data_IF_433490880065
#
_entry.id   IF_433490880065
#
_cell.length_a   1.000
_cell.length_b   1.000
_cell.length_c   1.000
_cell.angle_alpha   90.00
_cell.angle_beta   90.00
_cell.angle_gamma   90.00
#
_symmetry.space_group_name_H-M   'P 1'
#
loop_
_entity.id
_entity.type
_entity.pdbx_description
1 polymer ?
#
# COMPACT_ATOMS: atom_id res chain seq x y z
N UNK A 1 17.99 -9.04 -34.45
CA UNK A 1 16.66 -8.41 -33.60
C UNK A 1 15.39 -9.02 -32.82
N UNK A 2 14.93 -10.17 -33.43
CA UNK A 2 13.81 -10.59 -33.44
C UNK A 2 14.06 -11.34 -31.85
N UNK A 3 15.22 -12.35 -31.42
CA UNK A 3 15.36 -13.55 -30.99
C UNK A 3 15.29 -12.92 -28.98
N UNK A 4 16.41 -11.38 -29.45
CA UNK A 4 16.60 -10.89 -27.75
C UNK A 4 15.42 -10.36 -27.59
N UNK A 5 13.93 -10.05 -28.15
CA UNK A 5 12.78 -9.84 -27.66
C UNK A 5 12.21 -11.18 -26.70
N UNK A 6 12.37 -12.17 -27.24
CA UNK A 6 11.57 -13.25 -27.01
C UNK A 6 12.47 -13.81 -25.90
N UNK A 7 13.64 -13.62 -25.36
CA UNK A 7 14.24 -14.23 -24.53
C UNK A 7 13.86 -13.17 -23.08
N UNK A 8 13.43 -11.76 -22.97
CA UNK A 8 12.93 -10.64 -22.27
C UNK A 8 11.35 -11.32 -21.61
N UNK A 9 10.63 -11.65 -22.52
CA UNK A 9 9.52 -11.99 -22.60
C UNK A 9 9.21 -13.48 -21.56
N UNK A 10 10.42 -14.64 -21.87
CA UNK A 10 10.50 -15.93 -21.23
C UNK A 10 10.81 -16.09 -19.90
N UNK A 11 11.83 -14.54 -19.51
CA UNK A 11 12.37 -14.44 -18.25
C UNK A 11 11.41 -13.92 -17.58
N UNK A 12 10.77 -12.27 -17.88
CA UNK A 12 9.62 -12.34 -17.04
C UNK A 12 8.11 -13.62 -16.52
N UNK A 13 7.81 -14.30 -17.16
CA UNK A 13 7.52 -15.38 -17.31
C UNK A 13 7.51 -16.30 -15.60
N UNK A 14 9.21 -16.54 -16.20
CA UNK A 14 9.68 -17.43 -15.61
C UNK A 14 9.33 -17.03 -13.66
N UNK A 15 9.83 -15.67 -13.83
CA UNK A 15 9.75 -15.23 -12.24
C UNK A 15 8.42 -14.94 -11.56
N UNK A 16 7.60 -14.83 -12.49
CA UNK A 16 5.86 -14.86 -11.63
C UNK A 16 5.82 -16.39 -11.26
N UNK A 17 5.88 -17.61 -12.21
CA UNK A 17 5.77 -18.48 -12.07
C UNK A 17 6.47 -19.69 -10.59
N UNK A 18 7.69 -18.66 -10.40
CA UNK A 18 8.53 -18.92 -9.51
C UNK A 18 8.19 -18.61 -8.03
N UNK A 19 8.37 -17.45 -8.25
CA UNK A 19 7.13 -16.80 -6.91
C UNK A 19 5.81 -17.21 -6.01
N UNK A 20 4.77 -17.94 -6.69
CA UNK A 20 3.97 -18.37 -6.26
C UNK A 20 4.24 -19.78 -5.61
N UNK A 21 5.16 -20.37 -6.09
CA UNK A 21 5.43 -21.60 -5.33
C UNK A 21 6.04 -21.77 -4.18
N UNK A 22 6.56 -20.78 -3.76
CA UNK A 22 7.63 -20.26 -2.31
C UNK A 22 6.03 -20.15 -1.18
N UNK A 23 5.24 -19.43 -1.61
CA UNK A 23 4.07 -19.25 -0.65
C UNK A 23 3.40 -19.94 0.10
N UNK A 24 3.01 -21.30 -0.88
CA UNK A 24 2.16 -21.87 -0.39
C UNK A 24 2.67 -23.12 0.66
N UNK A 25 4.72 -22.87 0.62
CA UNK A 25 5.14 -24.27 1.17
C UNK A 25 5.42 -23.57 2.79
N UNK A 26 5.05 -22.01 3.01
CA UNK A 26 5.76 -21.14 4.26
C UNK A 26 4.15 -21.51 5.13
N UNK A 27 2.87 -21.49 4.89
CA UNK A 27 1.79 -21.84 5.78
C UNK A 27 1.94 -22.80 6.59
N UNK A 28 2.08 -23.95 5.83
CA UNK A 28 2.27 -25.58 6.25
C UNK A 28 3.09 -25.38 7.80
N UNK A 29 3.87 -24.84 8.07
CA UNK A 29 5.06 -24.61 9.26
C UNK A 29 4.34 -23.99 10.41
N UNK A 30 3.51 -22.80 10.17
CA UNK A 30 2.95 -21.57 11.25
C UNK A 30 1.86 -22.36 12.25
N UNK A 31 1.35 -23.21 11.75
CA UNK A 31 0.22 -23.35 12.70
C UNK A 31 0.35 -24.30 13.70
N UNK A 32 1.75 -24.82 13.97
CA UNK A 32 2.77 -25.31 15.09
C UNK A 32 3.01 -24.32 15.81
N UNK A 33 3.51 -22.91 16.31
CA UNK A 33 3.99 -22.42 16.86
C UNK A 33 2.86 -21.69 17.50
N UNK A 34 1.60 -21.04 17.39
CA UNK A 34 0.57 -20.70 18.27
C UNK A 34 0.07 -20.93 19.37
N UNK A 35 0.25 -22.60 19.48
CA UNK A 35 -0.48 -23.50 20.41
C UNK A 35 0.75 -23.27 22.11
N UNK A 36 1.73 -22.88 22.08
CA UNK A 36 2.70 -22.59 22.71
C UNK A 36 2.72 -21.33 23.37
N UNK A 37 2.10 -20.02 22.75
CA UNK A 37 2.28 -18.52 23.67
C UNK A 37 1.08 -18.28 24.53
N UNK A 38 -0.24 -18.83 24.20
CA UNK A 38 -1.51 -18.28 24.85
C UNK A 38 -1.21 -18.64 26.33
N UNK A 39 -0.72 -19.58 26.81
CA UNK A 39 -0.36 -20.59 28.28
C UNK A 39 0.07 -19.45 29.24
N UNK A 40 0.92 -18.97 28.47
CA UNK A 40 1.56 -18.19 29.95
C UNK A 40 1.24 -17.11 30.47
N UNK A 41 0.07 -16.25 29.84
CA UNK A 41 -0.14 -14.65 29.97
C UNK A 41 -1.50 -14.46 31.18
N UNK A 42 -1.88 -15.53 31.04
CA UNK A 42 -3.25 -15.36 31.96
C UNK A 42 -3.49 -15.71 33.58
N UNK A 43 -1.76 -15.95 34.24
CA UNK A 43 -2.38 -16.51 35.27
C UNK A 43 -1.29 -15.54 36.26
N UNK A 44 -1.24 -14.34 35.56
CA UNK A 44 -0.55 -13.11 36.31
C UNK A 44 -1.10 -12.17 36.78
N UNK A 45 -2.24 -11.44 36.19
CA UNK A 45 -3.16 -10.31 36.41
C UNK A 45 -4.73 -10.92 37.45
N UNK A 46 -4.09 -11.89 38.31
CA UNK A 46 -5.16 -11.66 39.30
C UNK A 46 -5.11 -11.41 40.90
N UNK A 47 -3.64 -10.59 40.98
CA UNK A 47 -3.47 -10.79 42.51
C UNK A 47 -3.02 -10.07 42.85
N UNK A 48 -2.64 -8.01 41.98
CA UNK A 48 -2.68 -7.04 42.84
C UNK A 48 -3.63 -5.68 42.76
N UNK A 49 -4.84 -6.49 43.06
CA UNK A 49 -6.13 -5.61 43.19
C UNK A 49 -5.89 -5.51 44.46
N UNK A 50 -5.64 -5.12 45.59
CA UNK A 50 -5.64 -4.65 46.74
C UNK A 50 -4.62 -3.90 47.32
N UNK A 51 -4.36 -3.18 47.32
CA UNK A 51 -4.09 -1.50 48.28
C UNK A 51 -3.71 -0.54 47.77
N UNK A 52 -4.31 0.56 48.11
CA UNK A 52 -4.28 1.70 49.27
C UNK A 52 -3.87 2.88 48.65
N UNK A 53 -4.49 3.91 48.15
CA UNK A 53 -4.20 5.58 48.74
C UNK A 53 -3.07 6.03 48.39
N UNK A 54 -2.65 6.78 47.94
CA UNK A 54 -2.18 8.49 47.85
C UNK A 54 -0.70 8.11 48.01
N UNK A 55 -0.17 8.69 46.98
CA UNK A 55 1.00 9.65 47.08
C UNK A 55 1.32 10.20 45.37
N UNK A 56 1.74 11.65 45.52
CA UNK A 56 2.49 12.40 44.16
C UNK A 56 3.75 11.78 43.90
N UNK A 57 3.69 10.84 42.91
CA UNK A 57 5.38 10.63 42.41
C UNK A 57 4.96 11.25 40.91
N UNK A 58 5.85 12.36 40.37
CA UNK A 58 6.48 13.12 39.32
C UNK A 58 7.28 11.54 38.49
N UNK A 59 6.78 11.01 37.60
CA UNK A 59 7.12 10.20 36.54
C UNK A 59 6.95 10.79 34.92
N UNK A 60 8.00 12.14 35.05
CA UNK A 60 7.77 12.45 33.54
C UNK A 60 8.58 11.51 32.99
N UNK A 61 7.97 10.37 32.28
CA UNK A 61 8.91 9.72 31.29
C UNK A 61 9.05 10.66 30.30
N UNK A 62 10.04 11.56 30.03
CA UNK A 62 10.26 12.01 28.78
C UNK A 62 10.74 10.75 27.99
N UNK A 63 9.97 9.93 27.63
CA UNK A 63 10.15 9.50 25.92
C UNK A 63 10.01 10.46 25.00
N UNK A 64 10.92 11.59 25.05
CA UNK A 64 10.70 12.42 23.67
C UNK A 64 11.42 10.95 22.57
N UNK A 65 10.21 10.32 22.19
CA UNK A 65 10.77 9.31 20.62
C UNK A 65 10.76 10.49 19.81
N UNK A 66 11.76 10.89 19.73
CA UNK A 66 11.64 11.47 18.39
C UNK A 66 11.16 10.68 17.35
N UNK A 67 9.47 10.75 17.52
CA UNK A 67 9.11 10.01 16.13
C UNK A 67 9.54 10.93 15.19
N UNK A 68 10.39 10.62 14.60
CA UNK A 68 10.50 11.24 13.13
C UNK A 68 9.48 11.01 12.25
N UNK A 69 8.48 11.50 12.55
CA UNK A 69 7.07 11.19 11.38
C UNK A 69 7.66 11.79 10.19
N UNK A 70 8.06 10.67 9.53
CA UNK A 70 8.52 10.79 7.88
C UNK A 70 7.28 10.93 6.80
N UNK A 71 7.64 12.39 6.83
CA UNK A 71 6.48 13.02 6.18
C UNK A 71 6.38 12.34 4.90
N UNK A 72 4.99 12.16 4.65
CA UNK A 72 3.98 11.88 3.42
C UNK A 72 4.56 12.82 2.34
N UNK A 73 4.44 12.47 1.16
CA UNK A 73 3.94 14.10 0.35
C UNK A 73 2.84 14.41 0.27
N UNK A 74 3.22 15.66 0.15
CA UNK A 74 1.78 16.76 -0.09
C UNK A 74 1.01 15.95 -1.05
N UNK A 75 -0.28 16.97 -0.89
CA UNK A 75 -1.34 16.45 -1.54
C UNK A 75 -0.95 17.32 -2.71
N UNK A 76 -0.52 18.24 -3.32
CA UNK A 76 -0.23 18.68 -4.46
C UNK A 76 1.22 17.81 -5.14
N UNK A 77 1.89 17.39 -4.33
CA UNK A 77 2.96 16.23 -4.85
C UNK A 77 1.98 15.19 -5.29
N UNK A 78 1.16 14.79 -4.06
CA UNK A 78 0.12 12.96 -4.74
C UNK A 78 -0.42 13.69 -6.18
N UNK A 79 -1.31 15.02 -5.80
CA UNK A 79 -2.25 15.33 -7.19
C UNK A 79 -0.97 15.29 -8.53
N UNK A 80 -0.03 16.13 -8.37
CA UNK A 80 0.66 16.16 -9.83
C UNK A 80 1.53 14.82 -9.92
N UNK A 81 1.65 13.82 -9.39
CA UNK A 81 1.75 12.26 -9.64
C UNK A 81 0.50 11.73 -10.45
N UNK A 82 -0.54 11.57 -9.60
CA UNK A 82 -1.46 11.02 -10.53
C UNK A 82 -1.89 11.84 -11.58
N UNK A 83 -1.57 13.14 -11.89
CA UNK A 83 -1.87 13.84 -12.96
C UNK A 83 -0.94 13.36 -13.70
N UNK A 84 0.40 12.54 -13.66
CA UNK A 84 1.33 13.27 -14.59
C UNK A 84 1.38 11.82 -15.51
N UNK A 85 1.10 10.42 -14.03
CA UNK A 85 0.89 9.16 -14.89
C UNK A 85 -0.77 9.17 -15.34
N UNK A 86 -1.85 10.14 -14.94
CA UNK A 86 -2.80 9.64 -16.48
C UNK A 86 -2.75 10.20 -17.60
N UNK A 87 -1.90 11.66 -17.56
CA UNK A 87 -1.74 11.83 -18.56
C UNK A 87 -0.74 10.84 -19.57
N UNK A 88 -0.05 10.48 -18.96
CA UNK A 88 0.95 9.10 -19.67
C UNK A 88 0.16 8.02 -20.01
N UNK A 89 -0.86 7.28 -19.31
CA UNK A 89 -1.75 6.39 -19.48
C UNK A 89 -2.65 6.85 -20.77
N UNK A 90 -2.99 7.80 -20.72
CA UNK A 90 -3.84 8.31 -21.90
C UNK A 90 -3.12 8.40 -23.34
N UNK A 91 -1.72 9.13 -23.20
CA UNK A 91 -1.07 9.21 -23.84
C UNK A 91 -0.41 7.55 -24.77
N UNK A 92 -0.18 7.00 -24.15
CA UNK A 92 -0.13 5.16 -24.17
C UNK A 92 -1.13 4.28 -24.56
N UNK A 93 -1.80 4.59 -23.98
CA UNK A 93 -3.52 3.85 -24.40
C UNK A 93 -4.43 4.52 -25.58
N UNK A 94 -4.22 5.77 -26.20
CA UNK A 94 -5.08 6.64 -26.70
C UNK A 94 -5.51 5.45 -27.96
N UNK A 95 -5.20 4.79 -28.71
CA UNK A 95 -5.64 4.08 -29.42
C UNK A 95 -5.99 2.88 -29.37
N UNK A 96 -5.68 2.60 -28.05
CA UNK A 96 -6.50 1.18 -27.52
C UNK A 96 -7.97 1.23 -26.09
N UNK A 97 -7.40 0.85 -25.12
CA UNK A 97 -8.02 1.25 -24.64
C UNK A 97 -8.91 2.63 -24.22
N UNK A 98 -8.65 3.58 -24.17
CA UNK A 98 -9.30 5.03 -24.33
C UNK A 98 -10.24 4.92 -25.61
N UNK A 99 -10.07 4.55 -26.40
CA UNK A 99 -10.99 4.33 -28.03
C UNK A 99 -11.93 3.72 -27.66
N UNK A 100 -11.29 2.02 -27.36
CA UNK A 100 -12.25 0.82 -27.28
C UNK A 100 -12.61 0.52 -26.26
N UNK A 101 -12.04 0.87 -25.20
CA UNK A 101 -13.29 0.34 -23.69
C UNK A 101 -14.36 1.63 -23.12
N UNK A 102 -14.74 0.77 -22.05
CA UNK A 102 -16.12 1.77 -21.60
C UNK A 102 -15.02 3.01 -20.70
N UNK A 103 -15.56 4.24 -20.32
CA UNK A 103 -14.79 5.13 -20.07
C UNK A 103 -14.21 4.55 -18.55
N UNK A 104 -15.12 3.64 -17.64
CA UNK A 104 -14.62 3.00 -16.51
C UNK A 104 -14.07 1.86 -16.63
N UNK A 105 -14.03 1.39 -17.57
CA UNK A 105 -13.16 0.11 -18.03
C UNK A 105 -11.38 0.34 -17.98
N UNK A 106 -11.48 1.66 -18.77
CA UNK A 106 -10.26 2.56 -18.62
C UNK A 106 -9.44 3.29 -17.32
N UNK A 107 -10.61 3.61 -16.35
CA UNK A 107 -10.59 3.80 -15.23
C UNK A 107 -10.36 3.21 -14.07
N UNK A 108 -10.50 1.55 -14.44
CA UNK A 108 -10.21 0.78 -13.34
C UNK A 108 -8.71 0.29 -13.74
N UNK A 109 -8.70 0.25 -15.41
CA UNK A 109 -7.14 -0.16 -15.82
C UNK A 109 -6.41 1.03 -15.48
N UNK A 110 -6.60 2.13 -15.07
CA UNK A 110 -5.92 3.26 -14.94
C UNK A 110 -5.33 2.79 -13.16
N UNK A 111 -6.46 3.06 -12.46
CA UNK A 111 -6.19 2.82 -11.14
C UNK A 111 -5.80 1.48 -10.81
N UNK A 112 -6.05 0.36 -11.04
CA UNK A 112 -5.09 -0.85 -11.51
C UNK A 112 -3.39 -0.67 -11.67
N UNK A 113 -3.19 0.22 -12.52
CA UNK A 113 -1.81 0.37 -13.32
C UNK A 113 -0.64 1.12 -12.16
N UNK A 114 -1.92 2.39 -12.13
CA UNK A 114 -0.74 3.17 -11.47
C UNK A 114 -1.16 3.91 -10.08
N UNK A 115 -2.17 4.05 -9.83
CA UNK A 115 -2.70 4.43 -8.58
C UNK A 115 -2.38 3.33 -7.36
N UNK A 116 -2.73 2.44 -7.37
CA UNK A 116 -2.15 0.84 -6.76
C UNK A 116 -1.04 0.57 -6.61
N UNK A 117 -0.18 1.11 -7.59
CA UNK A 117 1.36 1.15 -7.55
C UNK A 117 1.90 1.72 -6.81
N UNK A 118 1.53 2.83 -6.83
CA UNK A 118 1.76 4.41 -6.63
C UNK A 118 1.40 4.31 -5.04
N UNK A 119 0.68 3.69 -4.30
CA UNK A 119 0.11 3.44 -3.20
C UNK A 119 1.21 2.48 -2.31
N UNK A 120 1.32 1.14 -3.10
CA UNK A 120 2.48 0.35 -2.52
C UNK A 120 3.57 0.91 -2.61
N UNK A 121 3.91 1.52 -3.59
CA UNK A 121 5.00 2.54 -3.45
C UNK A 121 4.89 3.43 -1.95
N UNK A 122 4.41 4.01 -1.60
CA UNK A 122 4.23 4.98 -0.48
C UNK A 122 4.59 3.98 0.94
N UNK A 123 3.00 3.23 0.83
CA UNK A 123 3.18 2.08 1.57
C UNK A 123 4.45 1.60 2.46
N UNK A 124 5.52 1.13 0.84
CA UNK A 124 6.58 0.62 1.20
C UNK A 124 7.71 1.69 1.84
N UNK A 125 7.65 2.53 1.42
CA UNK A 125 8.07 4.22 1.85
C UNK A 125 8.23 4.38 3.31
N UNK A 126 6.81 4.39 3.62
CA UNK A 126 6.54 4.89 4.66
C UNK A 126 5.50 3.92 5.31
N UNK A 127 6.22 2.83 5.80
CA UNK A 127 5.36 1.51 6.40
C UNK A 127 4.61 2.12 7.91
N UNK A 128 3.66 1.36 8.05
CA UNK A 128 2.89 1.23 9.51
C UNK A 128 1.44 1.84 9.50
N UNK A 129 0.30 0.69 9.91
CA UNK A 129 -0.24 1.22 10.05
C UNK A 129 -1.59 2.52 9.94
N UNK A 130 -0.93 3.72 10.84
CA UNK A 130 -1.42 4.99 10.61
C UNK A 130 -0.78 5.70 9.60
N UNK A 131 0.13 5.22 8.99
CA UNK A 131 0.71 6.18 7.49
C UNK A 131 -0.32 5.19 6.32
N UNK A 132 -0.84 3.92 6.15
CA UNK A 132 -1.54 3.55 5.35
C UNK A 132 -2.61 4.18 5.14
N UNK A 133 -3.57 4.06 6.39
CA UNK A 133 -5.22 5.08 6.42
C UNK A 133 -4.57 6.27 5.93
N UNK A 134 -3.19 7.40 5.89
CA UNK A 134 -3.18 8.57 5.82
C UNK A 134 -2.63 8.67 3.76
N UNK A 135 -2.20 7.70 3.49
CA UNK A 135 -1.65 7.16 2.20
C UNK A 135 -2.99 7.01 1.21
N UNK A 136 -3.92 5.95 1.63
CA UNK A 136 -4.99 5.47 1.37
C UNK A 136 -6.15 6.85 0.88
N UNK A 137 -6.31 7.97 1.69
CA UNK A 137 -6.72 9.31 2.26
C UNK A 137 -6.31 10.05 1.16
N UNK A 138 -4.63 10.00 1.19
CA UNK A 138 -4.09 11.02 0.31
C UNK A 138 -4.42 10.52 -1.15
N UNK A 139 -4.43 9.41 -1.75
CA UNK A 139 -4.32 8.86 -2.74
C UNK A 139 -6.23 9.43 -3.24
N UNK A 140 -7.24 8.70 -2.32
CA UNK A 140 -8.32 9.34 -2.45
C UNK A 140 -8.49 10.52 -3.22
N UNK A 141 -8.13 11.51 -2.62
CA UNK A 141 -8.37 13.05 -2.58
C UNK A 141 -7.72 13.43 -3.78
N UNK A 142 -6.28 12.64 -4.43
CA UNK A 142 -5.60 13.23 -5.34
C UNK A 142 -6.48 13.03 -6.79
N UNK A 143 -6.78 11.53 -6.51
CA UNK A 143 -7.83 10.97 -7.63
C UNK A 143 -8.97 11.90 -7.88
N UNK A 144 -9.60 12.29 -6.84
CA UNK A 144 -10.83 12.94 -6.92
C UNK A 144 -10.45 14.47 -7.63
N UNK A 145 -9.23 15.31 -7.41
CA UNK A 145 -8.67 16.31 -7.78
C UNK A 145 -8.32 16.57 -8.81
N UNK A 146 -8.02 15.30 -9.40
CA UNK A 146 -7.20 15.21 -10.99
C UNK A 146 -8.30 14.82 -11.85
N UNK A 147 -9.55 14.27 -11.15
CA UNK A 147 -10.45 13.93 -11.79
C UNK A 147 -10.81 12.99 -13.10
N UNK A 148 -9.91 11.95 -12.89
CA UNK A 148 -9.52 11.11 -13.46
C UNK A 148 -10.38 10.42 -14.60
N UNK A 149 -11.81 10.06 -14.17
CA UNK A 149 -13.01 9.67 -15.23
C UNK A 149 -13.82 10.72 -15.72
N UNK A 150 -13.36 11.87 -15.71
CA UNK A 150 -13.65 13.25 -16.75
C UNK A 150 -12.88 13.41 -18.00
N UNK A 151 -11.32 13.35 -17.45
CA UNK A 151 -10.65 13.33 -18.24
C UNK A 151 -9.79 12.27 -18.93
N UNK A 152 -10.61 11.23 -18.50
CA UNK A 152 -10.40 10.10 -19.19
C UNK A 152 -11.44 10.19 -20.35
N UNK A 153 -13.00 10.55 -20.28
CA UNK A 153 -14.24 10.68 -21.04
C UNK A 153 -13.63 11.60 -21.89
N UNK A 154 -13.47 12.52 -21.63
CA UNK A 154 -12.54 14.05 -22.43
C UNK A 154 -11.67 13.26 -23.64
N UNK A 155 -11.06 12.13 -23.18
CA UNK A 155 -10.19 11.75 -24.56
C UNK A 155 -10.48 10.70 -25.46
N UNK A 156 -11.30 9.95 -25.32
CA UNK A 156 -12.16 9.31 -25.94
C UNK A 156 -12.13 9.37 -27.64
#
# INVERSE_FOLDING_TARGET
MKKTLMYILVFVLGIVLGGVGVHYASDYQNDRAEDQYESSYSESRASSLKQNSSSSVSSQSNDTQNSSSVALPSQEEANKRVSDDLDKFIKEQKNDLIKTASVEDAVDAFEDSYVDTYEEELQAKYPGDANEDNIERLIDTAEATVNVQQKISDNK
#
